data_IF_809521294425
#
_entry.id   IF_809521294425
#
_cell.length_a   1.000
_cell.length_b   1.000
_cell.length_c   1.000
_cell.angle_alpha   90.00
_cell.angle_beta   90.00
_cell.angle_gamma   90.00
#
_symmetry.space_group_name_H-M   'P 1'
#
loop_
_entity.id
_entity.type
_entity.pdbx_description
1 polymer ?
#
# COMPACT_ATOMS: atom_id res chain seq x y z
N UNK A 1 -13.61 -7.25 -9.87
CA UNK A 1 -12.08 -7.13 -8.89
C UNK A 1 -12.28 -8.62 -8.00
N UNK A 2 -11.52 -8.95 -7.43
CA UNK A 2 -11.55 -10.56 -6.78
C UNK A 2 -12.27 -10.13 -5.52
N UNK A 3 -12.83 -11.09 -4.82
CA UNK A 3 -13.63 -11.09 -3.52
C UNK A 3 -13.03 -10.96 -2.51
N UNK A 4 -11.54 -11.14 -2.79
CA UNK A 4 -10.45 -11.19 -1.66
C UNK A 4 -9.76 -10.14 -1.44
N UNK A 5 -9.66 -8.73 -2.45
CA UNK A 5 -8.75 -7.99 -2.84
C UNK A 5 -8.80 -7.02 -1.07
N UNK A 6 -9.93 -6.59 -0.45
CA UNK A 6 -10.15 -6.17 0.58
C UNK A 6 -9.14 -6.75 1.99
N UNK A 7 -8.99 -8.21 2.13
CA UNK A 7 -8.57 -8.67 2.82
C UNK A 7 -6.91 -9.43 2.69
N UNK A 8 -6.93 -9.62 1.22
CA UNK A 8 -5.60 -9.51 1.18
C UNK A 8 -4.58 -8.22 0.51
N UNK A 9 -4.86 -7.61 -0.13
CA UNK A 9 -4.00 -5.94 -0.18
C UNK A 9 -4.39 -5.33 1.09
N UNK A 10 -5.57 -5.06 1.54
CA UNK A 10 -6.20 -4.22 2.66
C UNK A 10 -5.02 -4.40 3.80
N UNK A 11 -4.98 -5.76 4.21
CA UNK A 11 -4.34 -5.96 5.18
C UNK A 11 -2.92 -5.79 4.83
N UNK A 12 -2.08 -6.37 3.82
CA UNK A 12 -0.55 -5.88 3.58
C UNK A 12 -0.41 -4.34 3.92
N UNK A 13 -1.40 -3.65 2.91
CA UNK A 13 -1.05 -2.04 3.29
C UNK A 13 -1.30 -1.93 4.41
N UNK A 14 -1.78 -2.28 5.51
CA UNK A 14 -2.24 -2.20 7.24
C UNK A 14 -1.11 -2.22 7.63
N UNK A 15 0.38 -3.25 7.58
CA UNK A 15 1.50 -3.85 8.04
C UNK A 15 0.49 -5.20 8.28
N UNK A 16 -0.42 -5.67 8.92
CA UNK A 16 -1.15 -6.41 9.30
C UNK A 16 -0.87 -8.20 8.69
N UNK A 17 0.07 -8.09 7.75
CA UNK A 17 0.31 -9.72 6.83
C UNK A 17 1.80 -9.82 6.55
N UNK A 18 2.35 -10.91 6.24
CA UNK A 18 3.64 -11.15 5.90
C UNK A 18 3.77 -10.10 4.09
N UNK A 19 5.27 -9.47 4.25
CA UNK A 19 4.94 -9.04 2.75
C UNK A 19 5.92 -10.07 2.00
N UNK A 20 5.24 -10.38 0.75
CA UNK A 20 6.14 -11.18 -0.01
C UNK A 20 6.24 -10.36 -1.48
N UNK A 21 7.44 -10.21 -2.52
CA UNK A 21 6.74 -9.54 -3.81
C UNK A 21 6.39 -10.37 -4.56
N UNK A 22 7.04 -11.56 -4.56
CA UNK A 22 6.33 -12.64 -5.63
C UNK A 22 4.85 -12.73 -5.57
N UNK A 23 4.58 -13.31 -4.23
CA UNK A 23 3.28 -13.41 -4.08
C UNK A 23 2.23 -12.46 -4.39
N UNK A 24 2.46 -10.90 -4.14
CA UNK A 24 1.87 -9.94 -4.13
C UNK A 24 1.70 -9.39 -6.58
N UNK A 25 3.11 -9.88 -6.43
CA UNK A 25 3.24 -9.94 -7.90
C UNK A 25 2.23 -10.59 -8.66
N UNK A 26 2.30 -12.24 -8.19
CA UNK A 26 1.32 -13.22 -9.14
C UNK A 26 0.03 -13.16 -8.79
N UNK A 27 -0.41 -12.84 -6.82
CA UNK A 27 -1.84 -12.02 -6.96
C UNK A 27 -2.27 -11.30 -7.71
N UNK A 28 -1.52 -9.85 -7.93
CA UNK A 28 -2.35 -8.95 -8.75
C UNK A 28 -2.18 -9.15 -9.92
N UNK A 29 -1.17 -10.00 -11.16
CA UNK A 29 -1.17 -10.07 -11.79
C UNK A 29 -2.43 -11.42 -12.50
N UNK A 30 -2.47 -12.16 -11.76
CA UNK A 30 -3.97 -12.73 -12.05
C UNK A 30 -5.04 -12.48 -11.94
N UNK A 31 -5.50 -11.12 -11.05
CA UNK A 31 -6.02 -10.70 -10.92
C UNK A 31 -6.95 -9.45 -11.59
N UNK A 32 -6.06 -8.92 -11.99
CA UNK A 32 -5.46 -7.02 -12.61
C UNK A 32 -4.99 -7.54 -14.07
N UNK A 33 -4.60 -8.67 -14.75
CA UNK A 33 -3.39 -8.61 -15.54
C UNK A 33 -1.82 -8.63 -15.33
N UNK A 34 -1.42 -8.06 -16.06
CA UNK A 34 -0.05 -7.66 -16.23
C UNK A 34 0.32 -6.22 -15.82
N UNK A 35 1.36 -6.26 -14.52
CA UNK A 35 1.84 -4.62 -14.45
C UNK A 35 2.00 -3.54 -15.75
N UNK A 36 1.47 -2.52 -15.58
CA UNK A 36 1.48 -2.17 -16.82
C UNK A 36 2.65 -1.08 -16.84
N UNK A 37 3.95 -0.65 -15.67
CA UNK A 37 4.69 -0.06 -16.17
C UNK A 37 5.88 -0.69 -14.71
N UNK A 38 6.74 -0.74 -14.95
CA UNK A 38 7.86 -1.08 -13.83
C UNK A 38 9.03 0.07 -13.55
N UNK A 39 9.00 0.59 -12.84
CA UNK A 39 9.45 2.07 -12.16
C UNK A 39 9.56 2.14 -10.50
N UNK A 40 10.65 2.85 -10.13
CA UNK A 40 11.37 3.16 -8.90
C UNK A 40 11.21 1.87 -8.11
N UNK A 41 12.02 0.66 -8.79
CA UNK A 41 11.91 -0.40 -8.07
C UNK A 41 10.50 -1.04 -6.91
N UNK A 42 9.28 -1.12 -8.34
CA UNK A 42 8.13 -1.46 -8.53
C UNK A 42 7.57 -1.76 -9.38
N UNK A 43 6.90 -2.99 -9.59
CA UNK A 43 5.28 -3.13 -10.65
C UNK A 43 4.64 -2.29 -10.41
N UNK A 44 3.96 -1.73 -11.20
CA UNK A 44 2.77 -1.04 -10.92
C UNK A 44 1.59 -1.91 -11.88
N UNK A 45 0.28 -2.07 -10.99
CA UNK A 45 -0.75 -2.45 -11.21
C UNK A 45 -1.68 -1.55 -11.55
N UNK A 46 -2.51 -0.82 -12.55
CA UNK A 46 -3.77 -0.26 -12.48
C UNK A 46 -4.85 -1.71 -11.90
N UNK A 47 -5.67 -1.06 -10.99
CA UNK A 47 -7.28 -1.42 -10.28
C UNK A 47 -8.01 -0.88 -10.88
N UNK A 48 -9.28 -0.98 -10.78
CA UNK A 48 -10.53 -0.63 -10.16
C UNK A 48 -10.98 -1.23 -9.11
N UNK A 49 -10.82 -0.46 -7.75
CA UNK A 49 -11.10 -1.77 -6.67
C UNK A 49 -11.26 -0.45 -5.63
N UNK A 50 -11.83 -1.01 -4.32
CA UNK A 50 -12.14 -0.24 -3.37
C UNK A 50 -11.68 -0.55 -1.72
N UNK A 51 -10.73 -0.12 -0.60
CA UNK A 51 -10.79 -0.17 0.39
C UNK A 51 -11.24 0.98 1.17
N UNK A 52 -11.77 0.06 2.49
CA UNK A 52 -12.55 1.01 3.29
C UNK A 52 -13.66 2.22 2.94
N UNK A 53 -14.11 2.12 1.85
CA UNK A 53 -14.67 3.06 1.12
C UNK A 53 -14.00 4.09 0.17
N UNK A 54 -12.66 4.21 0.21
CA UNK A 54 -11.88 4.98 -0.40
C UNK A 54 -11.02 4.00 -1.96
N UNK A 55 -12.10 4.53 -3.66
CA UNK A 55 -11.38 4.22 -4.65
C UNK A 55 -9.67 3.85 -4.59
N UNK A 56 -9.68 2.94 -5.27
CA UNK A 56 -7.97 2.86 -5.10
C UNK A 56 -7.88 2.86 -7.02
N UNK A 57 -6.89 3.38 -7.41
CA UNK A 57 -6.70 3.29 -8.89
C UNK A 57 -5.33 2.53 -8.75
N UNK A 58 -4.32 2.24 -8.19
CA UNK A 58 -3.11 1.39 -8.14
C UNK A 58 -2.57 0.95 -7.41
N UNK A 59 -1.49 0.17 -7.48
CA UNK A 59 -1.52 -1.07 -6.57
C UNK A 59 0.25 -1.16 -6.86
N UNK A 60 1.07 -1.22 -6.10
CA UNK A 60 2.30 -1.43 -6.33
C UNK A 60 3.12 -2.43 -6.19
N UNK A 61 3.89 -3.19 -6.09
CA UNK A 61 4.46 -4.21 -5.14
C UNK A 61 5.82 -3.86 -5.85
N UNK A 62 6.98 -4.07 -4.63
CA UNK A 62 8.48 -3.94 -5.02
C UNK A 62 8.84 -5.06 -6.11
N UNK A 63 10.17 -4.92 -6.70
CA UNK A 63 10.51 -5.48 -8.06
C UNK A 63 11.98 -6.35 -7.05
N UNK A 64 12.34 -6.67 -8.14
CA UNK A 64 14.28 -7.29 -7.43
C UNK A 64 14.86 -6.68 -7.49
N UNK A 65 14.72 -5.03 -8.00
CA UNK A 65 15.56 -3.91 -8.06
C UNK A 65 15.56 -3.41 -6.38
N UNK A 66 14.53 -3.55 -6.07
CA UNK A 66 14.54 -2.72 -4.38
C UNK A 66 15.34 -3.43 -3.42
N UNK A 67 15.99 -2.70 -2.55
CA UNK A 67 16.29 -3.87 -1.04
C UNK A 67 15.34 -3.47 -0.20
N UNK A 68 13.91 -3.26 -0.62
CA UNK A 68 12.54 -3.10 0.12
C UNK A 68 11.70 -4.41 -0.18
N UNK A 69 10.84 -5.07 0.96
CA UNK A 69 9.70 -5.66 0.07
C UNK A 69 8.48 -4.88 0.47
N UNK A 70 7.60 -4.24 -0.08
CA UNK A 70 7.05 -3.71 -0.08
C UNK A 70 5.55 -3.38 -0.89
N UNK A 71 4.20 -3.18 -0.48
CA UNK A 71 3.22 -2.99 -1.26
C UNK A 71 2.71 -1.32 -0.88
N UNK A 72 2.18 -1.24 -2.16
CA UNK A 72 1.71 0.58 -1.84
C UNK A 72 0.24 0.92 -2.38
N UNK A 73 -0.41 1.32 -2.63
CA UNK A 73 -2.02 1.77 -3.42
C UNK A 73 -2.14 3.06 -3.08
N UNK A 74 -1.99 3.30 -4.52
CA UNK A 74 -2.61 4.92 -4.58
C UNK A 74 -4.41 5.15 -4.58
N UNK A 75 -5.00 6.39 -3.52
CA UNK A 75 -6.12 6.25 -3.72
C UNK A 75 -6.39 7.44 -3.98
N UNK A 76 -8.00 7.67 -4.37
CA UNK A 76 -8.54 9.02 -4.60
C UNK A 76 -9.19 9.35 -3.56
N UNK A 77 -8.22 9.85 -2.70
CA UNK A 77 -8.54 10.38 -1.69
C UNK A 77 -7.42 11.25 -0.70
N UNK A 78 -8.02 12.36 -0.02
CA UNK A 78 -6.82 12.89 0.81
C UNK A 78 -6.21 11.94 1.84
N UNK A 79 -5.52 11.82 2.62
CA UNK A 79 -4.82 11.83 3.64
C UNK A 79 -5.39 11.54 4.90
N UNK A 80 -6.16 12.22 4.98
CA UNK A 80 -7.21 12.99 6.27
C UNK A 80 -8.48 11.84 5.76
N UNK A 81 -8.82 11.94 4.71
CA UNK A 81 -10.03 11.42 4.65
C UNK A 81 -9.95 9.61 3.99
N UNK A 82 -8.54 8.64 3.58
CA UNK A 82 -7.78 7.74 3.91
C UNK A 82 -7.70 7.08 5.56
N UNK A 83 -7.30 7.84 6.08
CA UNK A 83 -6.78 7.81 7.62
C UNK A 83 -8.29 7.64 8.14
N UNK A 84 -9.17 8.51 8.52
CA UNK A 84 -10.73 8.76 8.60
C UNK A 84 -11.56 7.02 8.37
N UNK A 85 -11.51 6.98 6.98
CA UNK A 85 -11.73 5.25 6.47
C UNK A 85 -11.28 4.39 7.04
N UNK A 86 -9.86 4.45 7.13
CA UNK A 86 -9.05 3.22 7.44
C UNK A 86 -9.47 3.03 8.96
N UNK A 87 -9.66 4.12 10.12
CA UNK A 87 -9.62 4.04 11.35
C UNK A 87 -11.09 3.80 11.63
N UNK A 88 -12.80 4.09 10.62
CA UNK A 88 -13.80 2.99 10.68
C UNK A 88 -13.73 1.75 10.46
N UNK A 89 -13.12 1.80 9.82
CA UNK A 89 -13.41 0.47 9.09
C UNK A 89 -12.50 -0.66 9.66
N UNK A 90 -11.29 -0.46 10.01
CA UNK A 90 -10.19 -1.74 10.06
C UNK A 90 -9.50 -0.92 11.55
N UNK A 91 -10.28 -0.07 12.09
CA UNK A 91 -9.91 0.47 13.85
C UNK A 91 -8.34 0.73 13.89
N UNK A 92 -7.56 1.42 12.99
CA UNK A 92 -5.93 1.55 13.11
C UNK A 92 -6.15 3.18 12.91
N UNK A 93 -5.47 4.00 13.99
CA UNK A 93 -5.19 5.07 14.13
C UNK A 93 -3.55 5.76 13.57
N UNK A 94 -3.75 6.49 13.03
CA UNK A 94 -2.57 6.91 12.33
C UNK A 94 -2.16 8.48 12.92
N UNK A 95 -0.84 8.87 13.14
CA UNK A 95 -0.12 10.05 13.40
C UNK A 95 0.45 10.39 12.68
N UNK A 96 0.50 12.29 12.49
CA UNK A 96 1.91 12.60 11.79
C UNK A 96 3.33 12.50 12.56
N UNK A 97 4.53 12.59 11.30
CA UNK A 97 5.32 11.90 12.21
C UNK A 97 6.35 13.25 12.45
N UNK A 98 5.98 14.40 11.99
CA UNK A 98 6.12 16.03 12.03
C UNK A 98 5.06 16.80 11.68
N UNK A 99 5.83 17.98 12.05
CA UNK A 99 4.55 19.25 12.06
C UNK A 99 4.99 19.71 10.36
N UNK A 100 5.51 19.41 9.36
CA UNK A 100 5.48 19.93 8.01
C UNK A 100 3.90 20.13 6.96
N UNK A 101 3.64 20.78 6.14
CA UNK A 101 2.34 20.73 5.57
C UNK A 101 1.89 19.29 5.46
N UNK A 102 2.35 18.64 4.78
CA UNK A 102 2.21 17.42 4.08
C UNK A 102 2.99 16.03 4.74
N UNK A 103 2.83 15.83 6.78
CA UNK A 103 3.59 14.58 6.71
C UNK A 103 3.02 13.79 6.71
N UNK A 104 3.97 12.70 6.88
CA UNK A 104 4.01 10.91 6.63
C UNK A 104 2.92 10.79 7.81
N UNK A 105 1.83 10.24 7.65
CA UNK A 105 1.40 9.36 8.98
C UNK A 105 1.51 7.88 8.74
N UNK A 106 1.70 7.45 10.16
CA UNK A 106 2.45 6.15 10.75
C UNK A 106 1.31 5.87 11.73
N UNK A 107 1.30 4.76 11.21
CA UNK A 107 0.46 3.73 12.62
C UNK A 107 1.42 2.75 13.24
N UNK A 108 0.67 2.34 14.29
CA UNK A 108 1.75 1.53 15.50
C UNK A 108 2.37 0.15 14.63
N UNK A 109 1.30 -0.70 13.41
CA UNK A 109 1.74 -1.32 12.77
C UNK A 109 2.98 -1.54 11.79
N UNK A 110 2.78 -0.11 11.62
CA UNK A 110 4.15 0.89 10.79
C UNK A 110 3.93 1.18 9.15
N UNK A 111 2.12 0.70 8.93
CA UNK A 111 1.98 1.24 7.51
C UNK A 111 2.08 2.79 7.62
N UNK A 112 1.96 3.61 6.33
CA UNK A 112 2.69 4.59 6.54
C UNK A 112 1.86 5.02 5.23
N UNK A 113 1.11 6.65 5.22
CA UNK A 113 -0.02 7.51 4.49
C UNK A 113 0.68 8.34 4.39
N UNK A 114 1.20 8.97 2.97
CA UNK A 114 1.63 10.37 2.27
C UNK A 114 0.97 10.58 1.70
N UNK A 115 1.14 11.85 1.53
CA UNK A 115 0.77 13.21 0.45
C UNK A 115 0.86 12.77 -0.79
N UNK A 116 0.01 12.89 -1.86
CA UNK A 116 0.50 12.82 -3.35
C UNK A 116 -0.46 13.42 -4.52
N UNK A 117 0.04 15.43 -4.63
CA UNK A 117 -0.98 15.86 -5.80
C UNK A 117 -2.26 16.34 -5.56
N UNK A 118 -2.36 15.69 -3.71
CA UNK A 118 -4.22 15.63 -3.59
C UNK A 118 -4.78 14.89 -3.49
N UNK A 119 -4.12 13.48 -3.33
CA UNK A 119 -4.09 11.85 -3.35
C UNK A 119 -3.60 11.83 -2.25
N UNK A 120 -3.72 9.99 -1.81
CA UNK A 120 -3.13 9.55 -0.51
C UNK A 120 -2.40 8.38 -0.84
N UNK A 121 -1.64 8.12 -0.99
CA UNK A 121 -0.60 6.55 -1.19
C UNK A 121 0.01 6.19 0.06
N UNK A 122 -0.80 4.97 0.26
CA UNK A 122 -0.50 4.53 2.05
C UNK A 122 0.38 3.23 1.13
N UNK A 123 1.05 2.84 2.36
CA UNK A 123 2.24 1.60 1.83
C UNK A 123 2.99 1.21 3.20
N UNK A 124 2.91 -0.14 3.07
CA UNK A 124 3.77 -1.18 3.88
C UNK A 124 4.53 -1.58 3.26
N UNK A 125 6.16 -1.37 4.09
CA UNK A 125 7.38 -2.19 3.78
C UNK A 125 8.27 -2.34 4.90
N UNK A 126 9.17 -3.82 4.61
CA UNK A 126 10.03 -4.10 5.25
C UNK A 126 11.36 -4.36 4.51
N UNK A 127 12.45 -3.98 5.27
CA UNK A 127 14.11 -4.41 4.27
C UNK A 127 13.86 -6.02 3.88
N UNK A 128 14.47 -6.26 2.94
CA UNK A 128 15.06 -7.66 1.95
C UNK A 128 15.91 -8.37 3.29
N UNK A 129 15.47 -9.77 4.58
CA UNK A 129 16.55 -9.96 5.14
C UNK A 129 18.03 -9.71 4.34
N UNK A 130 18.74 -9.57 5.03
CA UNK A 130 20.01 -9.47 4.47
C UNK A 130 20.48 -11.19 5.01
N UNK A 131 20.86 -12.06 3.97
CA UNK A 131 20.91 -13.28 3.70
C UNK A 131 21.80 -13.66 5.39
N UNK A 132 21.85 -14.52 6.65
CA UNK A 132 22.66 -14.60 7.45
C UNK A 132 23.93 -15.10 6.81
N UNK A 133 24.68 -14.62 7.21
CA UNK A 133 26.22 -14.98 6.72
C UNK A 133 26.73 -16.08 7.39
#
# INVERSE_FOLDING_TARGET
MPSTFSQVVGNALLCRSHLDNRYFYDYLSTSFGPAYKREGGAYWFKVEATLWGAEVKEVMVSDDSSDLVFIAALTESTPEELEGAIRAGAGIAYRPLDASPYPLRVSNPGSTIAYMNDKSKIYCKKFKSLPVR
#
